data_IF_557089011040
#
_entry.id   IF_557089011040
#
_cell.length_a   1.000
_cell.length_b   1.000
_cell.length_c   1.000
_cell.angle_alpha   90.00
_cell.angle_beta   90.00
_cell.angle_gamma   90.00
#
_symmetry.space_group_name_H-M   'P 1'
#
loop_
_entity.id
_entity.type
_entity.pdbx_description
1 polymer ?
#
# COMPACT_ATOMS: atom_id res chain seq x y z
N UNK A 1 -12.31 7.21 11.03
CA UNK A 1 -11.77 5.85 10.71
C UNK A 1 -10.85 5.80 9.18
N UNK A 2 -9.24 5.41 9.41
CA UNK A 2 -8.85 5.56 7.86
C UNK A 2 -9.20 4.85 6.67
N UNK A 3 -9.27 4.95 5.82
CA UNK A 3 -9.35 4.18 4.35
C UNK A 3 -8.08 3.51 4.11
N UNK A 4 -7.90 2.63 4.89
CA UNK A 4 -6.70 1.62 4.55
C UNK A 4 -6.32 1.23 3.29
N UNK A 5 -7.11 1.28 2.30
CA UNK A 5 -6.65 0.54 1.02
C UNK A 5 -5.98 2.27 0.45
N UNK A 6 -6.91 3.76 0.97
CA UNK A 6 -5.66 4.33 0.19
C UNK A 6 -4.68 4.84 0.94
N UNK A 7 -4.27 4.84 2.96
CA UNK A 7 -3.35 4.71 2.85
C UNK A 7 -2.20 3.69 2.28
N UNK A 8 -2.40 2.44 1.75
CA UNK A 8 -1.41 1.97 1.26
C UNK A 8 -1.35 1.75 -0.18
N UNK A 9 -2.55 2.54 -0.48
CA UNK A 9 -2.09 3.28 -2.26
C UNK A 9 -1.00 4.44 -2.46
N UNK A 10 -0.96 5.23 -1.21
CA UNK A 10 -0.11 6.20 -1.40
C UNK A 10 1.26 5.83 -0.89
N UNK A 11 1.55 4.83 0.02
CA UNK A 11 2.56 3.89 0.51
C UNK A 11 3.20 3.18 -0.31
N UNK A 12 2.15 2.70 -1.43
CA UNK A 12 2.75 1.90 -2.51
C UNK A 12 3.43 2.64 -3.76
N UNK A 13 3.06 3.87 -3.74
CA UNK A 13 3.00 5.01 -4.44
C UNK A 13 4.69 5.52 -3.99
N UNK A 14 4.83 5.79 -2.90
CA UNK A 14 6.45 5.81 -1.92
C UNK A 14 7.31 4.68 -2.30
N UNK A 15 6.97 3.43 -1.79
CA UNK A 15 7.72 2.35 -1.86
C UNK A 15 8.34 2.56 -3.37
N UNK A 16 7.15 2.71 -4.52
CA UNK A 16 7.92 2.19 -5.82
C UNK A 16 8.98 3.17 -6.29
N UNK A 17 8.63 4.65 -5.77
CA UNK A 17 9.09 5.88 -6.02
C UNK A 17 10.69 5.97 -5.45
N UNK A 18 11.65 6.74 -5.78
CA UNK A 18 13.02 6.75 -5.70
C UNK A 18 13.29 6.72 -4.11
N UNK A 19 12.14 6.89 -3.01
CA UNK A 19 11.91 7.29 -1.73
C UNK A 19 12.29 5.60 -1.14
N UNK A 20 11.81 4.69 -1.98
CA UNK A 20 11.87 3.22 -1.23
C UNK A 20 12.97 2.09 -2.39
N UNK A 21 13.90 2.87 -2.58
CA UNK A 21 15.07 2.35 -3.82
C UNK A 21 16.33 1.72 -2.99
N UNK A 22 15.85 1.27 -1.61
CA UNK A 22 16.70 -0.24 -0.89
C UNK A 22 16.40 -0.85 -1.60
N UNK A 23 14.70 -1.40 -2.05
CA UNK A 23 14.42 -2.55 -2.07
C UNK A 23 13.55 -3.17 -3.45
N UNK A 24 13.65 -1.77 -4.29
CA UNK A 24 12.66 -2.04 -5.49
C UNK A 24 13.22 -0.79 -6.48
N UNK A 25 14.30 -1.14 -7.06
CA UNK A 25 14.94 -0.04 -8.14
C UNK A 25 14.12 -0.02 -9.17
N UNK A 26 13.67 1.11 -9.71
CA UNK A 26 12.72 1.21 -10.85
C UNK A 26 13.88 1.36 -11.86
N UNK A 27 14.40 0.82 -12.93
CA UNK A 27 15.23 0.95 -14.10
C UNK A 27 16.57 2.36 -13.63
N UNK A 28 17.36 0.93 -14.66
CA UNK A 28 18.60 1.72 -14.60
C UNK A 28 19.09 3.40 -14.89
N UNK A 29 19.75 3.95 -13.82
CA UNK A 29 19.75 5.43 -13.75
C UNK A 29 20.45 6.76 -14.97
N UNK A 30 20.69 5.82 -16.05
CA UNK A 30 20.48 6.73 -17.20
C UNK A 30 19.82 7.34 -18.63
N UNK A 31 18.33 6.42 -17.84
CA UNK A 31 17.08 6.92 -18.82
C UNK A 31 15.79 7.84 -18.09
N UNK A 32 16.52 8.41 -16.76
CA UNK A 32 15.23 9.35 -16.64
C UNK A 32 14.37 10.67 -17.24
N UNK A 33 15.73 10.93 -17.92
CA UNK A 33 15.20 12.14 -19.21
C UNK A 33 14.87 11.94 -20.53
N UNK A 34 14.56 10.73 -20.80
CA UNK A 34 14.22 10.67 -22.14
C UNK A 34 13.14 9.78 -22.40
N UNK A 35 11.98 9.44 -21.32
CA UNK A 35 10.97 8.93 -21.48
C UNK A 35 9.77 10.24 -20.94
N UNK A 36 8.65 10.20 -22.11
CA UNK A 36 7.76 11.59 -21.60
C UNK A 36 7.22 10.76 -20.29
N UNK A 37 7.03 11.84 -19.89
CA UNK A 37 6.31 11.24 -18.25
C UNK A 37 4.80 10.98 -18.50
N UNK A 38 5.32 9.20 -18.31
CA UNK A 38 3.91 8.40 -19.17
C UNK A 38 3.13 7.94 -17.93
N UNK A 39 3.27 8.29 -16.75
CA UNK A 39 2.41 7.85 -15.89
C UNK A 39 2.02 9.56 -15.20
N UNK A 40 1.00 9.55 -14.69
CA UNK A 40 0.18 10.33 -13.54
C UNK A 40 0.84 9.66 -12.18
N UNK A 41 1.88 10.57 -11.55
CA UNK A 41 1.88 9.66 -10.64
C UNK A 41 0.86 10.07 -9.47
N UNK A 42 1.41 8.55 -9.34
CA UNK A 42 0.41 8.46 -7.93
C UNK A 42 0.72 9.51 -6.45
N UNK A 43 -0.38 9.76 -6.37
CA UNK A 43 0.08 10.67 -4.84
C UNK A 43 1.06 9.47 -3.97
N UNK A 44 2.08 10.21 -3.28
CA UNK A 44 2.88 9.38 -2.73
C UNK A 44 3.03 9.76 -1.29
N UNK A 45 2.60 8.99 0.06
CA UNK A 45 3.05 9.49 1.43
C UNK A 45 4.26 10.71 1.83
N UNK A 46 4.62 10.81 3.03
CA UNK A 46 5.78 11.95 3.19
C UNK A 46 7.11 9.82 3.50
N UNK A 47 8.04 10.88 3.76
CA UNK A 47 8.82 9.44 4.53
C UNK A 47 9.17 8.88 5.53
N UNK A 48 8.25 9.87 6.42
CA UNK A 48 7.80 9.53 7.40
C UNK A 48 6.86 8.24 7.66
N UNK A 49 5.80 9.01 6.88
CA UNK A 49 4.72 7.72 6.99
C UNK A 49 5.49 6.78 6.28
N UNK A 50 5.80 6.74 5.16
CA UNK A 50 6.42 5.60 4.40
C UNK A 50 7.26 4.61 5.14
N UNK A 51 8.20 5.31 5.89
CA UNK A 51 8.67 4.34 7.35
C UNK A 51 8.43 3.86 8.65
N UNK A 52 6.95 4.56 9.11
CA UNK A 52 5.74 3.53 9.41
C UNK A 52 5.39 2.76 9.19
N UNK A 53 4.91 2.88 8.05
CA UNK A 53 3.92 1.70 7.09
C UNK A 53 4.91 0.25 6.77
N UNK A 54 6.35 0.90 6.39
CA UNK A 54 7.31 -0.20 6.09
C UNK A 54 7.64 -0.64 7.15
N UNK A 55 7.61 -0.53 8.41
CA UNK A 55 8.02 -1.03 9.28
C UNK A 55 6.79 -1.97 9.60
N UNK A 56 5.42 -1.48 9.93
CA UNK A 56 4.38 -2.86 9.83
C UNK A 56 4.57 -3.70 9.07
N UNK A 57 4.89 -3.56 7.43
CA UNK A 57 5.48 -4.26 6.94
C UNK A 57 6.30 -5.30 6.96
N UNK A 58 7.35 -4.98 7.77
CA UNK A 58 8.37 -5.44 8.09
C UNK A 58 7.86 -7.12 9.25
N UNK A 59 6.91 -6.07 9.88
CA UNK A 59 6.46 -7.26 11.27
C UNK A 59 5.30 -7.87 10.54
N UNK A 60 4.69 -7.69 9.75
CA UNK A 60 3.46 -8.67 8.56
C UNK A 60 4.77 -9.43 8.48
N UNK A 61 5.77 -9.28 7.28
CA UNK A 61 6.73 -10.16 6.45
C UNK A 61 7.43 -11.12 7.56
N UNK A 62 7.39 -10.82 8.98
CA UNK A 62 7.67 -11.73 9.99
C UNK A 62 7.12 -12.42 10.23
N UNK A 63 5.54 -12.60 10.60
CA UNK A 63 4.39 -13.40 10.86
C UNK A 63 4.16 -14.15 9.64
N UNK A 64 3.98 -13.66 8.58
CA UNK A 64 3.29 -14.41 7.39
C UNK A 64 3.92 -13.26 5.93
N UNK A 65 4.89 -13.98 5.56
CA UNK A 65 5.63 -13.65 4.51
C UNK A 65 4.70 -13.76 3.19
N UNK A 66 3.73 -14.34 3.20
CA UNK A 66 3.19 -14.40 1.98
C UNK A 66 1.79 -13.26 1.93
N UNK A 67 1.44 -12.75 3.37
CA UNK A 67 0.18 -11.81 2.94
C UNK A 67 1.42 -10.36 2.79
N UNK A 68 2.54 -10.60 3.53
CA UNK A 68 3.77 -9.57 2.85
C UNK A 68 3.44 -8.82 1.28
N UNK A 69 3.90 -10.09 0.82
CA UNK A 69 3.92 -10.52 -0.80
C UNK A 69 3.01 -9.87 -1.19
N UNK A 70 1.50 -10.11 -1.04
CA UNK A 70 0.38 -9.70 -1.32
C UNK A 70 0.03 -8.33 -1.89
N UNK A 71 0.92 -7.55 -0.21
CA UNK A 71 0.45 -6.39 -0.73
C UNK A 71 1.54 -5.31 -1.71
N UNK A 72 2.70 -6.09 -1.45
CA UNK A 72 3.81 -5.68 -2.40
C UNK A 72 3.15 -5.43 -3.88
N UNK A 73 2.80 -6.73 -4.35
CA UNK A 73 2.50 -6.74 -5.70
C UNK A 73 1.44 -5.79 -6.08
N UNK A 74 0.45 -6.24 -5.17
CA UNK A 74 -0.77 -4.92 -5.75
C UNK A 74 -0.24 -3.32 -5.30
N UNK A 75 0.08 -3.43 -4.37
CA UNK A 75 0.10 -1.94 -4.00
C UNK A 75 1.54 -0.95 -4.52
N UNK A 76 2.43 -1.64 -4.69
CA UNK A 76 3.98 -1.71 -5.11
C UNK A 76 4.41 -2.02 -6.80
N UNK A 77 4.06 -3.01 -6.80
CA UNK A 77 4.25 -3.65 -8.25
C UNK A 77 2.20 -3.20 -9.32
N UNK A 78 1.68 -2.95 -9.01
CA UNK A 78 0.19 -2.33 -9.18
C UNK A 78 -0.25 -3.78 -10.37
N UNK A 79 -0.17 -5.26 -9.72
CA UNK A 79 -0.99 -6.29 -10.15
C UNK A 79 -2.16 -6.52 -9.86
N UNK A 80 -3.04 -6.54 -10.86
CA UNK A 80 -4.20 -6.94 -10.83
C UNK A 80 -4.54 -7.84 -10.10
N UNK A 81 -6.13 -8.03 -9.67
CA UNK A 81 -6.74 -9.08 -8.82
C UNK A 81 -6.39 -10.31 -9.90
N UNK A 82 -6.71 -10.33 -10.71
CA UNK A 82 -6.58 -11.28 -11.81
C UNK A 82 -5.50 -11.85 -12.21
N UNK A 83 -4.38 -10.82 -12.41
CA UNK A 83 -3.10 -11.23 -12.21
C UNK A 83 -2.43 -12.03 -11.30
N UNK A 84 -2.86 -11.56 -10.17
CA UNK A 84 -2.55 -12.25 -9.18
C UNK A 84 -3.23 -13.72 -8.78
N UNK A 85 -4.76 -13.48 -8.96
CA UNK A 85 -5.38 -15.43 -8.73
C UNK A 85 -4.64 -16.02 -9.68
N UNK A 86 -4.45 -15.62 -11.28
CA UNK A 86 -3.73 -16.46 -12.34
C UNK A 86 -2.16 -17.30 -11.96
N UNK A 87 -1.43 -16.30 -11.41
CA UNK A 87 -0.55 -16.39 -10.96
C UNK A 87 -0.06 -17.25 -9.70
N UNK A 88 -0.96 -17.50 -8.94
CA UNK A 88 -1.34 -17.99 -7.60
C UNK A 88 -1.82 -19.81 -7.85
N UNK A 89 -2.34 -19.12 -9.17
CA UNK A 89 -3.68 -20.46 -9.05
C UNK A 89 -4.81 -20.54 -8.89
N UNK A 90 -4.83 -19.52 -7.76
CA UNK A 90 -6.37 -19.37 -6.89
C UNK A 90 -7.50 -18.36 -7.41
N UNK A 91 -8.42 -18.91 -7.06
CA UNK A 91 -9.68 -17.77 -7.30
C UNK A 91 -9.30 -16.64 -6.91
N UNK A 92 -10.11 -15.17 -7.48
CA UNK A 92 -10.44 -14.11 -7.37
C UNK A 92 -10.97 -13.49 -5.86
N UNK A 93 -11.73 -14.53 -5.64
CA UNK A 93 -12.48 -14.26 -4.09
C UNK A 93 -11.20 -14.81 -3.14
N UNK A 94 -10.57 -15.61 -3.59
CA UNK A 94 -9.28 -15.96 -2.61
C UNK A 94 -8.32 -15.14 -2.04
N UNK A 95 -7.80 -14.56 -3.26
CA UNK A 95 -6.69 -13.18 -3.22
C UNK A 95 -7.39 -11.92 -2.80
N UNK A 96 -8.61 -11.45 -2.82
CA UNK A 96 -9.76 -10.56 -2.16
C UNK A 96 -9.44 -10.57 -0.40
N UNK A 97 -9.92 -12.09 -0.15
CA UNK A 97 -9.78 -12.19 1.33
C UNK A 97 -8.56 -12.48 2.16
N UNK A 98 -7.57 -12.79 1.12
CA UNK A 98 -6.13 -12.92 1.97
C UNK A 98 -5.32 -11.16 1.99
N UNK A 99 -5.62 -10.31 1.02
CA UNK A 99 -5.81 -9.13 0.75
C UNK A 99 -6.50 -8.60 1.86
N UNK A 100 -7.42 -8.23 2.07
CA UNK A 100 -8.55 -7.64 3.07
C UNK A 100 -7.96 -8.35 4.40
N UNK A 101 -7.25 -9.46 4.65
CA UNK A 101 -6.95 -10.26 5.64
C UNK A 101 -4.84 -9.14 6.10
N UNK A 102 -4.43 -8.97 4.46
CA UNK A 102 -3.56 -8.23 4.93
C UNK A 102 -3.28 -6.82 5.52
N UNK A 103 -4.77 -6.23 4.65
CA UNK A 103 -4.83 -4.68 5.13
C UNK A 103 -4.90 -4.35 6.03
N UNK A 104 -6.06 -5.48 6.68
CA UNK A 104 -6.89 -5.28 7.96
C UNK A 104 -5.45 -5.48 9.50
N UNK A 105 -4.11 -6.38 9.02
CA UNK A 105 -3.02 -6.52 9.72
C UNK A 105 -2.23 -5.26 9.97
N UNK A 106 -1.86 -4.11 8.92
CA UNK A 106 -1.31 -2.92 9.09
C UNK A 106 -2.57 -1.88 9.41
N UNK A 107 -3.85 -1.95 9.24
CA UNK A 107 -4.59 -1.03 10.27
C UNK A 107 -4.66 -1.51 11.79
N UNK A 108 -4.85 -2.76 11.93
CA UNK A 108 -4.47 -3.19 13.09
C UNK A 108 -3.20 -2.88 14.22
N UNK A 109 -1.89 -2.63 13.06
CA UNK A 109 -0.73 -1.89 13.90
C UNK A 109 -0.81 -0.37 14.02
N UNK A 110 -1.58 0.16 12.97
CA UNK A 110 -1.37 1.58 13.14
C UNK A 110 -2.32 2.17 14.32
N UNK A 111 -3.70 1.58 14.11
CA UNK A 111 -4.40 1.04 15.64
C UNK A 111 -4.06 1.02 17.26
N UNK A 112 -3.33 0.04 17.25
CA UNK A 112 -2.83 -0.42 18.14
C UNK A 112 -1.40 0.27 19.05
N UNK A 113 -1.11 0.98 18.21
CA UNK A 113 -0.28 1.80 18.03
C UNK A 113 -0.27 3.36 18.48
N UNK A 114 -1.38 3.85 18.06
CA UNK A 114 -1.93 5.20 17.97
C UNK A 114 -1.12 6.08 17.29
N UNK A 115 -0.68 5.25 16.24
CA UNK A 115 0.25 6.01 15.56
C UNK A 115 -1.04 7.34 14.62
N UNK A 116 -0.37 8.71 14.47
CA UNK A 116 -0.98 9.24 13.93
C UNK A 116 0.18 9.82 12.50
N UNK A 117 -0.81 9.54 11.33
CA UNK A 117 -0.19 9.64 9.53
C UNK A 117 -0.07 11.26 9.24
N UNK A 118 0.65 11.60 8.84
CA UNK A 118 0.56 13.46 8.35
C UNK A 118 -0.82 13.21 7.23
N UNK A 119 -0.90 11.99 6.50
CA UNK A 119 -2.06 11.75 5.27
C UNK A 119 -3.24 11.69 5.81
N UNK A 120 -3.43 11.45 7.28
CA UNK A 120 -4.45 11.42 8.48
C UNK A 120 -5.65 11.97 7.39
N UNK A 121 -4.99 13.67 7.34
CA UNK A 121 -6.29 14.19 6.90
C UNK A 121 -6.69 14.51 4.81
N UNK A 122 -6.19 13.33 4.59
CA UNK A 122 -6.85 13.25 3.06
C UNK A 122 -7.03 11.66 3.02
N UNK A 123 -7.37 10.57 4.46
CA UNK A 123 -7.91 9.28 4.43
C UNK A 123 -8.71 8.79 4.74
N UNK A 124 -9.25 9.59 6.24
CA UNK A 124 -10.15 9.59 6.80
C UNK A 124 -11.35 9.56 6.31
N UNK A 125 -12.60 8.68 6.51
CA UNK A 125 -13.70 8.63 5.96
C UNK A 125 -14.85 9.19 6.91
N UNK A 126 -15.03 10.14 5.96
CA UNK A 126 -16.45 11.20 6.46
C UNK A 126 -17.08 10.68 7.85
N UNK A 127 -17.48 11.22 8.67
CA UNK A 127 -18.50 10.37 9.37
C UNK A 127 -19.69 10.41 8.56
N UNK A 128 -20.43 9.41 8.71
CA UNK A 128 -21.94 9.56 7.98
C UNK A 128 -23.00 10.06 8.79
N UNK A 129 -22.65 11.37 8.63
CA UNK A 129 -23.76 12.38 9.33
C UNK A 129 -25.05 11.72 9.32
N UNK A 130 -25.86 11.30 10.96
CA UNK A 130 -27.39 10.62 10.63
C UNK A 130 -27.79 11.56 10.60
N UNK A 131 -28.71 11.36 9.70
CA UNK A 131 -29.25 12.62 9.32
C UNK A 131 -30.43 12.43 10.09
N UNK A 132 -31.42 13.46 11.32
CA UNK A 132 -32.26 13.28 11.74
C UNK A 132 -33.65 13.23 10.72
N UNK A 133 -33.89 11.95 11.23
CA UNK A 133 -35.97 11.77 10.46
C UNK A 133 -36.57 12.93 11.40
#
# INVERSE_FOLDING_TARGET
>A
MRDIQMVLERWGAWAASEGGNVYYAPTAAGFSGLLPATRKSRPACSDDDGLIISSAMTVLKKKDSYLCMLLEWYYVNNMTLRGMAAKLGISLNQVVIRLQKAEGFIEGCLAALGVTLEMDRFVEREPVVAVPV
#
